data_IF_380350267887
#
_entry.id   IF_380350267887
#
_cell.length_a   1.000
_cell.length_b   1.000
_cell.length_c   1.000
_cell.angle_alpha   90.00
_cell.angle_beta   90.00
_cell.angle_gamma   90.00
#
_symmetry.space_group_name_H-M   'P 1'
#
loop_
_entity.id
_entity.type
_entity.pdbx_description
1 polymer ?
#
# COMPACT_ATOMS: atom_id res chain seq x y z
N UNK A 1 -7.22 -16.40 -24.20
CA UNK A 1 -6.99 -14.73 -24.64
C UNK A 1 -5.96 -14.40 -23.05
N UNK A 2 -4.68 -14.14 -23.78
CA UNK A 2 -3.24 -14.02 -23.03
C UNK A 2 -3.23 -12.74 -22.03
N UNK A 3 -3.24 -13.73 -20.88
CA UNK A 3 -2.89 -12.85 -19.11
C UNK A 3 -2.04 -11.57 -19.69
N UNK A 4 -0.97 -11.56 -20.64
CA UNK A 4 0.02 -10.63 -20.97
C UNK A 4 -0.58 -9.54 -21.28
N UNK A 5 -2.01 -9.72 -22.51
CA UNK A 5 -2.37 -8.43 -22.98
C UNK A 5 -3.09 -7.59 -22.18
N UNK A 6 -4.02 -8.11 -20.94
CA UNK A 6 -4.61 -7.60 -20.13
C UNK A 6 -3.59 -6.44 -19.32
N UNK A 7 -2.55 -7.51 -18.59
CA UNK A 7 -1.47 -6.97 -17.99
C UNK A 7 -0.70 -5.75 -18.79
N UNK A 8 -0.03 -5.74 -19.60
CA UNK A 8 0.05 -4.86 -21.08
C UNK A 8 -0.81 -3.38 -21.57
N UNK A 9 -2.16 -3.92 -21.55
CA UNK A 9 -3.36 -2.89 -21.79
C UNK A 9 -3.67 -2.19 -20.34
N UNK A 10 -3.44 -3.19 -19.03
CA UNK A 10 -3.48 -2.45 -17.73
C UNK A 10 -2.06 -1.25 -17.42
N UNK A 11 -1.28 -1.54 -17.36
CA UNK A 11 -0.21 -0.44 -17.84
C UNK A 11 -0.33 -0.04 -18.55
N UNK A 12 -0.43 0.43 -19.62
CA UNK A 12 -0.69 1.61 -20.43
C UNK A 12 -1.77 2.47 -20.27
N UNK A 13 -2.66 2.02 -19.97
CA UNK A 13 -3.48 2.84 -18.56
C UNK A 13 -3.22 3.20 -17.51
N UNK A 14 -2.83 2.45 -16.97
CA UNK A 14 -2.33 3.29 -15.60
C UNK A 14 -0.97 4.40 -16.02
N UNK A 15 0.05 4.04 -16.86
CA UNK A 15 1.10 5.07 -17.41
C UNK A 15 0.16 6.44 -18.00
N UNK A 16 -0.75 5.88 -19.18
CA UNK A 16 -1.69 7.51 -19.27
C UNK A 16 -2.42 8.41 -17.98
N UNK A 17 -2.10 7.67 -17.21
CA UNK A 17 -3.10 8.41 -15.91
C UNK A 17 -1.72 9.06 -15.27
N UNK A 18 -0.63 9.41 -15.42
CA UNK A 18 0.51 9.79 -14.70
C UNK A 18 0.17 11.20 -13.91
N UNK A 19 -1.07 12.08 -14.96
CA UNK A 19 -1.32 13.66 -14.52
C UNK A 19 -2.26 13.38 -12.94
N UNK A 20 -3.09 12.41 -12.96
CA UNK A 20 -4.30 12.05 -11.86
C UNK A 20 -2.79 11.29 -10.89
N UNK A 21 -1.36 10.76 -11.28
CA UNK A 21 -0.77 10.25 -10.44
C UNK A 21 0.19 10.65 -9.32
N UNK A 22 0.66 11.82 -10.37
CA UNK A 22 1.24 13.09 -9.95
C UNK A 22 0.73 14.06 -9.34
N UNK A 23 -0.44 14.21 -9.26
CA UNK A 23 -1.54 14.95 -8.23
C UNK A 23 -1.59 14.02 -6.77
N UNK A 24 -1.73 12.86 -6.91
CA UNK A 24 -1.94 11.73 -6.08
C UNK A 24 -0.43 12.01 -4.88
N UNK A 25 0.91 11.71 -5.40
CA UNK A 25 2.02 11.89 -5.35
C UNK A 25 2.02 13.09 -4.53
N UNK A 26 1.74 14.71 -5.32
CA UNK A 26 1.29 15.46 -4.88
C UNK A 26 1.07 15.77 -3.16
N UNK A 27 -0.21 15.51 -3.02
CA UNK A 27 -1.09 15.68 -2.02
C UNK A 27 -0.88 14.75 -0.68
N UNK A 28 0.04 13.62 -1.02
CA UNK A 28 0.43 12.87 0.00
C UNK A 28 2.15 13.39 0.17
N UNK A 29 2.85 13.75 -0.67
CA UNK A 29 4.10 14.46 -0.13
C UNK A 29 3.96 15.67 1.08
N UNK A 30 3.03 16.41 0.39
CA UNK A 30 2.73 17.64 1.23
C UNK A 30 2.55 16.96 2.88
N UNK A 31 1.35 16.00 2.79
CA UNK A 31 0.87 15.46 3.95
C UNK A 31 2.30 14.66 4.95
N UNK A 32 3.34 13.94 4.24
CA UNK A 32 4.51 13.42 4.29
C UNK A 32 5.41 14.65 5.53
N UNK A 33 5.19 15.11 4.55
CA UNK A 33 6.47 17.13 5.16
C UNK A 33 5.60 17.44 6.28
N UNK A 34 4.24 17.28 6.48
CA UNK A 34 3.89 17.81 7.27
C UNK A 34 3.96 17.05 8.97
N UNK A 35 4.63 16.02 8.78
CA UNK A 35 4.97 15.03 9.53
C UNK A 35 6.24 14.88 10.07
N UNK A 36 7.23 14.95 8.87
CA UNK A 36 8.55 14.61 8.73
C UNK A 36 9.50 16.09 9.36
N UNK A 37 8.46 17.04 8.87
CA UNK A 37 9.48 18.90 9.28
C UNK A 37 9.08 18.45 10.90
N UNK A 38 8.31 18.49 11.83
CA UNK A 38 8.49 18.53 13.58
C UNK A 38 9.15 17.59 13.69
N UNK A 39 9.57 16.20 13.17
CA UNK A 39 10.42 15.33 13.43
C UNK A 39 11.75 15.16 13.16
N UNK A 40 12.08 16.30 12.41
CA UNK A 40 13.25 16.52 11.79
C UNK A 40 13.95 17.93 13.05
N UNK A 41 12.95 18.65 13.29
CA UNK A 41 13.41 19.56 14.31
C UNK A 41 13.81 19.25 15.54
N UNK A 42 12.49 17.68 15.71
CA UNK A 42 13.09 17.60 17.53
C UNK A 42 14.46 16.74 17.20
N UNK A 43 14.74 15.61 16.04
CA UNK A 43 16.03 15.47 15.74
C UNK A 43 16.87 16.19 16.11
N UNK A 44 17.42 17.12 15.53
CA UNK A 44 17.73 18.49 15.58
C UNK A 44 18.27 19.17 17.17
N UNK A 45 17.31 19.12 17.99
CA UNK A 45 17.27 19.57 19.24
C UNK A 45 17.84 18.30 19.96
N UNK A 46 17.76 17.62 19.83
CA UNK A 46 18.47 16.54 20.79
C UNK A 46 19.79 16.02 20.35
N UNK A 47 20.09 15.79 18.79
CA UNK A 47 21.09 15.74 18.40
C UNK A 47 22.19 17.00 17.46
N UNK A 48 21.30 18.54 17.35
CA UNK A 48 22.08 19.00 16.69
C UNK A 48 23.51 19.97 17.12
N UNK A 49 23.75 19.95 18.70
CA UNK A 49 24.22 20.41 19.15
C UNK A 49 25.29 19.47 20.19
N UNK A 50 25.29 18.23 19.97
CA UNK A 50 25.99 17.13 20.73
C UNK A 50 27.29 16.57 19.90
N UNK A 51 27.81 16.03 20.67
CA UNK A 51 29.44 15.10 20.00
C UNK A 51 28.84 13.81 20.21
N UNK A 52 27.10 13.55 20.66
CA UNK A 52 26.46 11.75 20.45
C UNK A 52 26.74 11.44 19.03
N UNK A 53 26.21 12.64 17.94
CA UNK A 53 26.04 11.74 16.29
C UNK A 53 27.44 11.27 16.16
N UNK A 54 29.07 11.65 16.89
CA UNK A 54 30.06 11.22 16.12
C UNK A 54 30.20 10.11 17.43
N UNK A 55 30.20 10.07 18.21
CA UNK A 55 30.08 8.63 19.15
C UNK A 55 29.26 7.77 18.24
N UNK A 56 28.08 8.03 18.28
CA UNK A 56 27.33 6.78 18.21
C UNK A 56 27.13 6.22 16.56
N UNK A 57 28.30 6.75 15.50
CA UNK A 57 29.11 6.53 14.47
C UNK A 57 29.95 5.32 14.57
N UNK A 58 30.17 5.96 15.81
CA UNK A 58 31.56 4.46 16.42
C UNK A 58 31.69 3.55 17.20
N UNK A 59 29.70 3.21 17.12
CA UNK A 59 29.20 2.03 17.99
C UNK A 59 27.99 2.66 19.13
N UNK A 60 27.54 1.56 19.72
CA UNK A 60 26.40 1.80 20.37
C UNK A 60 26.67 2.13 21.61
N UNK A 61 27.60 3.38 22.38
CA UNK A 61 27.60 3.75 23.81
C UNK A 61 26.03 3.48 25.27
N UNK A 62 26.22 3.08 26.14
CA UNK A 62 25.01 2.88 27.08
C UNK A 62 25.02 4.10 27.55
N UNK A 63 25.97 4.85 27.78
CA UNK A 63 26.04 6.49 28.28
C UNK A 63 25.42 7.54 27.81
N UNK A 64 25.15 7.38 26.82
CA UNK A 64 24.43 8.16 25.72
C UNK A 64 23.15 7.88 25.80
N UNK A 65 22.76 6.67 25.93
CA UNK A 65 20.85 5.74 26.11
C UNK A 65 20.65 6.25 27.03
N UNK A 66 21.53 6.93 28.34
CA UNK A 66 21.04 7.18 30.05
C UNK A 66 20.47 8.56 29.74
N UNK A 67 21.61 9.89 29.25
CA UNK A 67 21.43 10.90 28.71
C UNK A 67 20.48 11.49 27.82
N UNK A 68 20.23 10.27 26.87
CA UNK A 68 18.88 10.95 25.63
C UNK A 68 17.84 10.62 26.12
N UNK A 69 17.85 9.26 27.33
CA UNK A 69 16.45 8.09 27.77
C UNK A 69 15.11 9.17 27.45
N UNK A 70 14.91 10.36 28.27
CA UNK A 70 13.82 11.02 28.31
C UNK A 70 13.50 11.60 26.71
N UNK A 71 14.02 12.29 26.15
CA UNK A 71 14.21 13.12 25.36
C UNK A 71 13.73 11.73 23.46
N UNK A 72 14.95 10.46 23.73
CA UNK A 72 14.11 9.64 23.09
C UNK A 72 12.95 8.93 23.05
N UNK A 73 12.62 8.54 24.07
CA UNK A 73 11.21 8.54 24.98
C UNK A 73 10.55 9.16 24.01
N UNK A 74 10.14 10.46 24.17
CA UNK A 74 9.17 11.42 23.94
C UNK A 74 9.94 11.53 22.01
N UNK A 75 10.33 11.26 21.59
CA UNK A 75 11.03 11.20 20.29
C UNK A 75 10.24 10.02 19.64
N UNK A 76 10.39 8.97 20.49
CA UNK A 76 9.59 7.63 19.95
C UNK A 76 8.04 7.90 19.56
N UNK A 77 7.91 8.31 20.85
CA UNK A 77 6.26 8.81 20.90
C UNK A 77 5.24 9.36 19.87
N UNK A 78 6.13 10.33 19.36
CA UNK A 78 6.07 11.19 18.56
C UNK A 78 6.04 10.67 16.93
N UNK A 79 7.04 10.07 16.50
CA UNK A 79 7.14 9.22 15.78
C UNK A 79 6.35 8.11 15.56
N UNK A 80 5.76 7.34 16.81
CA UNK A 80 4.39 6.35 17.00
C UNK A 80 3.07 6.90 16.53
N UNK A 81 2.99 8.34 16.96
CA UNK A 81 1.90 8.53 17.15
C UNK A 81 1.79 9.78 15.35
N UNK A 82 2.96 10.41 15.14
CA UNK A 82 2.82 10.62 13.52
C UNK A 82 3.01 9.72 12.52
N UNK A 83 3.50 8.78 12.29
CA UNK A 83 2.77 7.32 11.95
C UNK A 83 1.17 6.68 11.92
N UNK A 84 0.77 6.54 12.85
CA UNK A 84 -0.21 6.47 13.09
C UNK A 84 -1.35 7.29 12.57
N UNK A 85 -0.91 8.96 12.33
CA UNK A 85 -1.75 10.14 11.67
C UNK A 85 -1.55 10.03 10.13
N UNK A 86 -0.30 9.35 9.80
CA UNK A 86 0.16 9.55 8.64
C UNK A 86 -0.51 8.26 8.00
N UNK A 87 -0.65 7.51 8.52
CA UNK A 87 -1.54 5.60 8.36
C UNK A 87 -3.26 6.10 8.07
N UNK A 88 -3.24 6.84 9.15
CA UNK A 88 -5.00 7.04 9.20
C UNK A 88 -5.23 7.90 7.96
N UNK A 89 -5.06 8.88 7.49
CA UNK A 89 -4.98 10.25 6.86
C UNK A 89 -4.20 9.57 5.51
N UNK A 90 -3.42 8.70 5.43
CA UNK A 90 -2.97 8.00 4.18
C UNK A 90 -4.29 7.12 3.75
N UNK A 91 -4.28 6.19 4.58
CA UNK A 91 -5.86 5.62 4.49
C UNK A 91 -7.18 6.19 3.90
N UNK A 92 -7.67 7.32 4.40
CA UNK A 92 -8.32 7.74 3.73
C UNK A 92 -8.34 8.58 2.35
N UNK A 93 -6.92 8.92 2.54
CA UNK A 93 -7.31 9.39 1.02
C UNK A 93 -6.66 8.57 -0.26
N UNK A 94 -6.47 7.53 0.37
CA UNK A 94 -6.10 6.55 -0.62
C UNK A 94 -7.27 5.70 -0.94
N UNK A 95 -8.04 5.57 -0.16
CA UNK A 95 -9.82 5.39 -0.27
C UNK A 95 -10.71 6.36 -1.42
N UNK A 96 -10.13 7.54 -0.84
CA UNK A 96 -10.80 8.46 -1.81
C UNK A 96 -10.22 8.65 -3.16
N UNK A 97 -9.04 9.09 -3.46
CA UNK A 97 -8.37 8.61 -4.82
C UNK A 97 -8.45 7.79 -5.30
N UNK A 98 -8.96 6.21 -4.88
CA UNK A 98 -8.95 5.19 -5.69
C UNK A 98 -10.62 5.68 -6.41
N UNK A 99 -11.42 5.80 -5.73
CA UNK A 99 -12.80 6.47 -6.23
C UNK A 99 -12.98 7.26 -7.36
N UNK A 100 -11.65 8.13 -8.08
CA UNK A 100 -11.58 8.93 -8.83
C UNK A 100 -11.11 8.01 -9.87
N UNK A 101 -9.76 6.97 -9.82
CA UNK A 101 -9.04 6.43 -10.70
C UNK A 101 -10.03 4.92 -11.05
N UNK A 102 -10.58 4.54 -10.26
CA UNK A 102 -11.68 3.65 -10.91
C UNK A 102 -12.66 4.41 -11.97
N UNK A 103 -13.29 5.13 -11.35
CA UNK A 103 -14.15 6.03 -12.52
C UNK A 103 -13.33 6.04 -14.07
N UNK A 104 -12.18 6.62 -13.84
CA UNK A 104 -11.08 6.57 -15.24
C UNK A 104 -11.33 5.35 -16.28
N UNK A 105 -10.79 4.37 -14.96
CA UNK A 105 -10.72 3.21 -16.01
C UNK A 105 -11.81 2.83 -16.18
N UNK A 106 -13.07 2.83 -15.94
CA UNK A 106 -14.25 2.50 -16.35
C UNK A 106 -14.77 3.32 -17.76
N UNK A 107 -14.11 4.30 -18.09
CA UNK A 107 -14.51 5.22 -19.14
C UNK A 107 -13.93 5.02 -20.44
N UNK A 108 -14.73 4.56 -21.16
CA UNK A 108 -14.10 3.82 -22.81
C UNK A 108 -13.50 5.07 -23.27
N UNK A 109 -13.35 6.46 -23.00
CA UNK A 109 -12.61 7.25 -23.73
C UNK A 109 -12.07 8.62 -23.03
N UNK A 110 -12.26 8.49 -21.62
CA UNK A 110 -12.35 9.66 -20.69
C UNK A 110 -10.97 10.24 -20.64
N UNK A 111 -10.73 11.80 -21.01
CA UNK A 111 -9.47 12.53 -20.33
C UNK A 111 -10.66 12.99 -19.72
N UNK A 112 -10.18 11.93 -17.90
CA UNK A 112 -10.41 12.71 -16.85
C UNK A 112 -10.11 13.95 -16.17
N UNK A 113 -10.67 15.29 -16.32
CA UNK A 113 -10.03 16.52 -15.85
C UNK A 113 -10.08 16.42 -13.88
N UNK A 114 -8.99 17.12 -13.49
CA UNK A 114 -9.33 16.93 -12.15
C UNK A 114 -10.27 17.03 -11.07
N UNK A 115 -11.30 18.34 -11.89
CA UNK A 115 -12.51 18.75 -11.09
C UNK A 115 -13.21 17.39 -11.56
N UNK A 116 -13.20 17.08 -12.20
CA UNK A 116 -14.43 15.30 -12.15
C UNK A 116 -13.45 14.33 -12.04
N UNK A 117 -12.38 14.32 -11.72
CA UNK A 117 -11.80 13.13 -10.83
C UNK A 117 -11.93 13.20 -9.32
N UNK A 118 -11.76 14.70 -8.79
CA UNK A 118 -12.36 15.03 -6.94
C UNK A 118 -14.11 14.41 -6.87
N UNK A 119 -15.21 14.80 -8.07
CA UNK A 119 -16.06 14.92 -7.96
C UNK A 119 -16.63 13.52 -8.09
N UNK A 120 -16.14 12.68 -8.76
CA UNK A 120 -15.85 11.10 -8.91
C UNK A 120 -15.30 10.18 -7.40
N UNK A 121 -14.25 11.06 -7.09
CA UNK A 121 -13.60 10.81 -6.01
C UNK A 121 -14.80 10.36 -4.41
N UNK A 122 -15.48 11.84 -4.44
CA UNK A 122 -16.19 12.19 -3.29
C UNK A 122 -17.51 11.22 -3.59
N UNK A 123 -17.99 11.11 -4.87
CA UNK A 123 -19.34 10.48 -4.90
C UNK A 123 -18.80 9.23 -4.16
N UNK A 124 -17.58 8.30 -4.30
CA UNK A 124 -17.72 7.02 -4.80
C UNK A 124 -16.74 6.38 -3.47
N UNK A 125 -16.28 7.69 -2.84
CA UNK A 125 -15.88 7.59 -0.74
C UNK A 125 -16.18 6.92 0.10
N UNK A 126 -17.72 6.99 0.10
CA UNK A 126 -18.08 6.21 1.41
C UNK A 126 -18.32 4.85 1.25
N UNK A 127 -19.13 4.40 -0.18
CA UNK A 127 -18.89 3.25 -0.62
C UNK A 127 -17.79 2.61 -0.76
N UNK A 128 -17.06 3.11 -1.45
CA UNK A 128 -15.38 2.11 -1.26
C UNK A 128 -15.00 2.01 -0.04
N UNK A 129 -14.79 2.68 1.40
CA UNK A 129 -14.30 2.96 2.63
C UNK A 129 -15.62 1.96 3.55
N UNK A 130 -16.40 1.70 3.07
CA UNK A 130 -17.24 0.17 3.39
C UNK A 130 -16.49 -0.91 2.76
N UNK A 131 -16.44 -0.89 1.61
CA UNK A 131 -15.39 -1.85 1.16
C UNK A 131 -14.23 -1.98 1.70
N UNK A 132 -13.51 -1.40 2.09
CA UNK A 132 -12.27 -0.93 2.55
C UNK A 132 -12.35 -1.29 3.76
N UNK A 133 -12.68 -0.98 5.00
CA UNK A 133 -13.65 -1.43 6.15
C UNK A 133 -13.72 -3.27 6.26
N UNK A 134 -14.86 -3.48 5.36
CA UNK A 134 -14.92 -5.09 5.12
C UNK A 134 -14.23 -5.77 4.97
N UNK A 135 -13.20 -5.15 3.60
CA UNK A 135 -11.92 -6.25 3.26
C UNK A 135 -11.03 -6.62 4.23
N UNK A 136 -10.88 -5.16 5.37
CA UNK A 136 -10.20 -4.85 5.81
C UNK A 136 -9.94 -6.23 7.62
N UNK A 137 -11.46 -6.30 7.77
CA UNK A 137 -11.52 -7.16 8.76
C UNK A 137 -12.23 -8.55 7.94
N UNK A 138 -12.51 -8.63 6.97
CA UNK A 138 -12.04 -10.41 6.12
C UNK A 138 -10.77 -10.67 6.43
N UNK A 139 -9.79 -9.78 5.58
CA UNK A 139 -8.46 -9.80 5.50
C UNK A 139 -7.48 -10.47 6.95
N UNK A 140 -8.29 -9.14 7.71
CA UNK A 140 -8.16 -9.76 9.33
C UNK A 140 -7.77 -11.38 10.05
N UNK A 141 -9.48 -11.49 9.72
CA UNK A 141 -9.93 -12.77 10.27
C UNK A 141 -9.23 -14.03 9.15
N UNK A 142 -9.07 -13.53 7.85
CA UNK A 142 -7.93 -14.80 6.95
C UNK A 142 -6.78 -15.01 7.59
N UNK A 143 -5.99 -13.78 7.73
CA UNK A 143 -4.56 -14.01 8.85
C UNK A 143 -4.78 -14.75 10.08
N UNK A 144 -5.53 -14.25 11.04
CA UNK A 144 -6.03 -14.45 12.14
C UNK A 144 -6.37 -16.37 12.03
N UNK A 145 -7.16 -16.62 11.47
CA UNK A 145 -6.93 -17.94 11.11
C UNK A 145 -5.97 -18.80 10.38
N UNK A 146 -5.22 -18.06 9.35
CA UNK A 146 -3.92 -19.61 8.67
C UNK A 146 -2.81 -18.91 9.55
N UNK A 147 -2.61 -17.42 10.31
CA UNK A 147 -1.30 -17.32 10.72
C UNK A 147 -1.50 -17.33 12.76
N UNK A 148 -2.54 -16.97 12.88
CA UNK A 148 -2.92 -16.46 14.54
C UNK A 148 -3.21 -17.86 15.03
N UNK A 149 -3.86 -18.41 14.38
CA UNK A 149 -4.49 -19.92 15.61
C UNK A 149 -3.07 -21.06 15.41
N UNK A 150 -2.51 -21.64 14.10
CA UNK A 150 -1.40 -21.65 14.34
C UNK A 150 -0.55 -21.76 14.90
N UNK A 151 0.02 -20.33 15.12
CA UNK A 151 1.09 -19.42 16.23
C UNK A 151 0.60 -19.85 17.71
N UNK A 152 -0.74 -19.58 17.79
CA UNK A 152 -0.73 -19.53 19.35
C UNK A 152 -1.21 -21.17 19.71
N UNK A 153 -1.45 -22.12 18.70
CA UNK A 153 -1.00 -23.48 19.64
C UNK A 153 -0.37 -24.14 19.47
N UNK A 154 0.93 -23.31 18.59
CA UNK A 154 2.35 -24.03 18.69
C UNK A 154 2.83 -23.82 19.95
N UNK A 155 2.62 -21.79 20.37
CA UNK A 155 3.11 -21.47 21.79
C UNK A 155 2.67 -22.05 22.92
N UNK A 156 0.99 -22.75 23.08
CA UNK A 156 1.19 -23.14 24.02
C UNK A 156 1.39 -24.87 23.91
N UNK A 157 2.30 -25.62 22.65
CA UNK A 157 2.19 -27.08 22.55
C UNK A 157 4.20 -26.87 23.46
N UNK A 158 4.64 -25.76 22.31
CA UNK A 158 6.21 -25.91 22.76
C UNK A 158 7.06 -24.90 24.00
N UNK A 159 5.84 -24.39 24.66
CA UNK A 159 6.56 -23.11 25.63
C UNK A 159 7.66 -21.71 24.75
N UNK A 160 7.72 -21.84 23.13
CA UNK A 160 8.76 -20.78 22.85
C UNK A 160 7.82 -20.00 22.07
N UNK A 161 8.52 -18.85 22.33
CA UNK A 161 7.56 -17.29 22.21
C UNK A 161 8.07 -17.12 20.59
N UNK A 162 8.92 -18.09 20.08
CA UNK A 162 8.90 -17.87 18.21
C UNK A 162 8.44 -18.99 17.80
N UNK A 163 7.55 -19.19 16.80
CA UNK A 163 7.21 -20.37 16.08
C UNK A 163 8.13 -20.20 15.09
N UNK A 164 9.29 -20.59 15.16
CA UNK A 164 10.56 -20.86 14.11
C UNK A 164 10.26 -23.08 13.35
N UNK A 165 9.43 -22.96 12.64
CA UNK A 165 9.29 -24.53 11.91
C UNK A 165 8.96 -24.65 10.72
N UNK A 166 9.24 -25.27 10.14
CA UNK A 166 8.63 -25.70 8.82
C UNK A 166 7.57 -25.65 8.48
N UNK A 167 6.67 -26.15 9.28
CA UNK A 167 5.31 -26.07 9.31
C UNK A 167 4.79 -24.92 9.12
N UNK A 168 5.17 -23.97 9.77
CA UNK A 168 4.53 -22.24 10.15
C UNK A 168 4.79 -21.46 8.65
N UNK A 169 6.16 -22.18 7.83
CA UNK A 169 6.49 -21.77 6.45
C UNK A 169 5.23 -22.07 5.80
N UNK A 170 4.99 -23.18 5.64
CA UNK A 170 3.35 -23.93 4.98
C UNK A 170 2.22 -22.73 4.96
N UNK A 171 1.88 -22.73 6.38
CA UNK A 171 0.65 -21.98 6.48
C UNK A 171 1.53 -19.86 6.10
N UNK A 172 2.69 -19.54 6.42
CA UNK A 172 2.61 -18.28 5.66
C UNK A 172 2.49 -18.72 4.04
N UNK A 173 3.13 -19.69 3.35
CA UNK A 173 3.05 -19.69 2.10
C UNK A 173 1.37 -20.10 1.59
N UNK A 174 0.36 -20.47 2.41
CA UNK A 174 -0.29 -20.45 2.10
C UNK A 174 -1.75 -18.96 2.09
N UNK A 175 -1.30 -18.07 3.09
CA UNK A 175 -1.63 -17.36 3.35
C UNK A 175 -1.36 -16.31 2.32
N UNK A 176 -0.24 -16.47 1.94
CA UNK A 176 0.60 -15.08 0.91
C UNK A 176 -0.16 -15.94 -0.54
N UNK A 177 -0.21 -16.71 -0.73
CA UNK A 177 -0.96 -17.06 -1.92
C UNK A 177 -2.80 -16.69 -1.99
N UNK A 178 -3.38 -16.96 -1.05
CA UNK A 178 -4.77 -16.51 -0.73
C UNK A 178 -5.13 -15.10 -0.43
N UNK A 179 -3.83 -14.18 -0.33
CA UNK A 179 -4.36 -12.91 -0.56
C UNK A 179 -4.35 -12.31 -2.16
N UNK A 180 -3.85 -12.54 -3.46
CA UNK A 180 -4.42 -12.23 -4.44
C UNK A 180 -5.71 -12.19 -4.53
N UNK A 181 -6.90 -13.10 -4.29
CA UNK A 181 -8.10 -13.85 -4.04
C UNK A 181 -8.61 -12.71 -3.15
N UNK A 182 -8.69 -12.55 -2.01
CA UNK A 182 -9.35 -10.95 -1.37
C UNK A 182 -8.98 -9.59 -1.94
N UNK A 183 -7.53 -9.44 -2.39
CA UNK A 183 -7.32 -8.42 -2.79
C UNK A 183 -8.17 -8.07 -4.66
N UNK A 184 -8.09 -9.21 -5.25
CA UNK A 184 -8.92 -9.26 -6.46
C UNK A 184 -10.50 -8.86 -6.12
N UNK A 185 -11.14 -9.60 -5.29
CA UNK A 185 -12.45 -9.29 -4.76
C UNK A 185 -13.03 -7.89 -4.46
N UNK A 186 -11.89 -7.15 -3.80
CA UNK A 186 -12.06 -5.83 -3.07
C UNK A 186 -12.21 -5.18 -4.59
N UNK A 187 -11.16 -5.17 -5.72
CA UNK A 187 -10.96 -3.95 -6.70
C UNK A 187 -12.22 -4.41 -7.62
N UNK A 188 -12.32 -6.19 -7.76
CA UNK A 188 -13.62 -6.05 -8.18
C UNK A 188 -14.98 -5.38 -7.96
N UNK A 189 -14.97 -5.18 -6.38
CA UNK A 189 -16.33 -4.73 -6.06
C UNK A 189 -16.58 -3.46 -6.40
N UNK A 190 -14.75 -2.51 -6.23
CA UNK A 190 -14.76 -0.95 -5.97
C UNK A 190 -15.14 -0.85 -7.14
N UNK A 191 -14.59 -1.44 -8.48
CA UNK A 191 -14.96 -1.56 -9.91
C UNK A 191 -16.80 -1.55 -10.68
N UNK A 192 -17.20 -2.27 -9.59
CA UNK A 192 -18.70 -2.52 -10.23
C UNK A 192 -19.24 -1.48 -9.49
N UNK A 193 -19.09 -0.81 -8.57
CA UNK A 193 -19.75 0.50 -7.71
C UNK A 193 -19.28 1.91 -8.67
N UNK A 194 -18.37 1.35 -9.31
CA UNK A 194 -17.84 2.92 -10.13
C UNK A 194 -18.44 2.73 -11.61
N UNK A 195 -18.76 1.53 -11.99
CA UNK A 195 -19.29 1.46 -13.64
C UNK A 195 -20.74 1.74 -13.20
N UNK A 196 -21.21 0.85 -12.00
CA UNK A 196 -22.91 0.97 -12.03
C UNK A 196 -23.37 2.69 -11.11
N UNK A 197 -22.55 3.25 -10.72
CA UNK A 197 -22.98 3.99 -9.49
C UNK A 197 -24.23 3.67 -8.28
N UNK A 198 -23.96 2.59 -8.04
CA UNK A 198 -24.74 1.58 -7.08
C UNK A 198 -24.27 1.93 -5.83
N UNK A 199 -24.57 2.46 -4.32
CA UNK A 199 -24.21 2.44 -3.28
C UNK A 199 -24.51 1.03 -2.14
N UNK A 200 -24.77 0.37 -2.95
CA UNK A 200 -25.12 -1.40 -2.34
C UNK A 200 -23.33 -2.25 -2.37
N UNK A 201 -22.94 -1.72 -1.50
CA UNK A 201 -21.73 -2.42 -0.44
C UNK A 201 -21.79 -3.74 -0.57
N UNK A 202 -22.52 -4.39 -0.14
CA UNK A 202 -22.72 -6.42 0.16
C UNK A 202 -22.98 -6.92 -1.78
N UNK A 203 -23.86 -5.98 -2.57
CA UNK A 203 -24.48 -6.33 -3.74
C UNK A 203 -23.11 -6.13 -4.84
N UNK A 204 -22.24 -5.54 -4.49
CA UNK A 204 -21.07 -5.39 -4.95
C UNK A 204 -19.81 -5.97 -4.60
N UNK A 205 -19.74 -6.58 -3.71
CA UNK A 205 -18.85 -8.03 -2.65
C UNK A 205 -19.53 -9.14 -3.90
N UNK A 206 -20.63 -9.40 -3.76
CA UNK A 206 -21.15 -10.70 -4.67
C UNK A 206 -20.89 -10.45 -5.91
N UNK A 207 -20.42 -9.23 -6.53
CA UNK A 207 -20.44 -9.20 -7.82
C UNK A 207 -18.88 -9.10 -8.45
N UNK A 208 -18.23 -8.84 -6.82
CA UNK A 208 -16.81 -9.20 -7.20
C UNK A 208 -16.33 -10.64 -7.28
N UNK A 209 -17.14 -11.45 -6.11
CA UNK A 209 -17.03 -13.06 -6.23
C UNK A 209 -17.46 -13.37 -7.90
N UNK A 210 -18.83 -13.21 -7.98
CA UNK A 210 -19.02 -13.60 -9.36
C UNK A 210 -18.05 -13.18 -10.18
N UNK A 211 -17.67 -12.50 -10.08
CA UNK A 211 -15.99 -11.84 -11.31
C UNK A 211 -14.72 -13.06 -10.99
N UNK A 212 -14.88 -12.85 -9.78
CA UNK A 212 -14.06 -14.15 -9.26
C UNK A 212 -14.32 -15.52 -9.95
N UNK A 213 -15.16 -16.11 -9.81
CA UNK A 213 -15.27 -17.28 -10.05
C UNK A 213 -16.00 -17.78 -11.86
N UNK A 214 -16.24 -16.48 -12.57
CA UNK A 214 -16.17 -16.68 -13.85
C UNK A 214 -14.97 -17.07 -14.73
N UNK A 215 -13.78 -16.19 -14.07
CA UNK A 215 -12.45 -16.58 -14.79
C UNK A 215 -11.21 -16.45 -13.32
N UNK A 216 -11.33 -17.84 -12.95
CA UNK A 216 -10.60 -17.64 -11.29
C UNK A 216 -8.83 -17.52 -11.71
N UNK A 217 -8.43 -18.28 -12.68
CA UNK A 217 -7.46 -18.33 -13.13
C UNK A 217 -7.11 -17.35 -13.52
N UNK A 218 -7.38 -16.37 -14.44
CA UNK A 218 -7.01 -15.48 -15.34
C UNK A 218 -6.65 -14.45 -13.98
N UNK A 219 -7.99 -14.10 -13.47
CA UNK A 219 -8.51 -13.19 -12.29
C UNK A 219 -7.25 -13.17 -11.03
N UNK A 220 -6.77 -14.52 -10.71
CA UNK A 220 -5.82 -14.84 -9.90
C UNK A 220 -4.19 -14.30 -10.18
N UNK A 221 -3.99 -15.18 -11.31
CA UNK A 221 -2.55 -14.57 -11.88
C UNK A 221 -2.24 -13.46 -12.04
N UNK A 222 -3.41 -12.76 -12.91
CA UNK A 222 -3.16 -11.42 -13.25
C UNK A 222 -2.68 -10.40 -11.81
N UNK A 223 -3.66 -11.20 -10.68
CA UNK A 223 -3.11 -10.26 -9.02
C UNK A 223 -1.95 -10.87 -8.49
N UNK A 224 -1.11 -11.87 -8.89
CA UNK A 224 -0.64 -12.63 -8.22
C UNK A 224 0.71 -11.83 -8.82
N UNK A 225 1.02 -11.87 -10.22
CA UNK A 225 1.57 -11.26 -10.86
C UNK A 225 2.09 -9.79 -10.65
N UNK A 226 1.00 -9.21 -10.28
CA UNK A 226 1.25 -7.85 -9.89
C UNK A 226 1.57 -7.66 -8.57
N UNK A 227 0.82 -7.88 -7.75
CA UNK A 227 1.76 -8.67 -5.71
C UNK A 227 3.28 -9.12 -6.33
N UNK A 228 3.81 -9.66 -6.57
CA UNK A 228 4.66 -10.22 -6.93
C UNK A 228 5.66 -9.34 -7.40
N UNK A 229 5.61 -8.37 -8.09
CA UNK A 229 6.21 -7.38 -8.98
C UNK A 229 6.29 -5.80 -7.93
N UNK A 230 4.60 -6.15 -7.28
CA UNK A 230 4.97 -4.82 -5.84
C UNK A 230 6.03 -5.61 -5.30
N UNK A 231 5.84 -6.37 -4.42
CA UNK A 231 7.05 -7.37 -3.22
C UNK A 231 8.50 -6.90 -3.66
N UNK A 232 8.58 -7.56 -4.80
CA UNK A 232 9.89 -7.19 -5.38
C UNK A 232 10.88 -5.86 -5.50
N UNK A 233 9.61 -4.43 -5.86
CA UNK A 233 9.71 -3.36 -5.74
C UNK A 233 9.84 -2.54 -3.95
N UNK A 234 9.34 -3.17 -3.34
CA UNK A 234 9.14 -3.12 -2.00
C UNK A 234 10.83 -3.41 -1.50
N UNK A 235 11.21 -4.98 -1.78
CA UNK A 235 12.47 -5.48 -1.40
C UNK A 235 13.42 -4.26 -1.40
N UNK A 236 13.17 -3.99 -2.86
CA UNK A 236 14.16 -3.26 -3.68
C UNK A 236 14.66 -1.63 -3.03
N UNK A 237 13.31 -1.39 -2.31
CA UNK A 237 12.76 0.14 -1.89
C UNK A 237 13.68 -0.31 -0.21
N UNK A 238 13.63 -1.43 0.31
CA UNK A 238 14.02 -1.33 1.49
C UNK A 238 15.60 -1.74 1.42
N UNK A 239 16.22 -2.06 0.39
CA UNK A 239 17.68 -2.59 0.12
C UNK A 239 18.11 -1.24 -0.33
N UNK A 240 17.67 -0.68 -1.59
CA UNK A 240 18.67 1.02 -1.66
C UNK A 240 18.30 1.82 -0.10
N UNK A 241 17.43 1.61 0.39
CA UNK A 241 17.60 2.55 1.96
C UNK A 241 18.25 2.00 2.84
N UNK A 242 18.92 1.28 2.80
CA UNK A 242 19.58 0.19 3.53
C UNK A 242 20.98 0.55 3.43
N UNK A 243 21.83 0.98 2.29
CA UNK A 243 22.97 0.17 1.61
C UNK A 243 23.47 2.17 1.30
N UNK A 244 22.32 2.86 1.12
CA UNK A 244 22.48 4.67 1.19
C UNK A 244 22.52 5.20 2.34
N UNK A 245 23.73 5.69 2.66
CA UNK A 245 24.52 6.82 3.53
C UNK A 245 25.06 7.82 2.55
N UNK A 246 24.03 8.85 2.91
CA UNK A 246 24.27 9.86 1.84
C UNK A 246 25.24 10.75 2.99
N UNK A 247 26.94 11.05 2.53
CA UNK A 247 27.41 11.82 3.79
C UNK A 247 27.63 13.41 3.13
N UNK A 248 26.97 13.66 1.60
CA UNK A 248 27.47 15.09 1.10
C UNK A 248 25.88 15.26 0.65
N UNK A 249 25.76 16.98 0.71
CA UNK A 249 24.63 17.56 0.95
C UNK A 249 23.53 17.50 -0.25
N UNK A 250 24.98 17.30 -1.65
CA UNK A 250 24.10 16.55 -3.23
C UNK A 250 23.49 15.54 -2.91
N UNK A 251 23.80 14.45 -2.10
CA UNK A 251 23.55 12.76 -2.35
C UNK A 251 22.37 12.90 -1.06
N UNK A 252 22.39 13.49 -1.17
CA UNK A 252 20.80 14.14 0.13
C UNK A 252 19.67 14.04 -0.67
N UNK A 253 20.47 15.18 -1.48
CA UNK A 253 18.90 15.68 -2.68
C UNK A 253 19.00 14.51 -3.52
N UNK A 254 20.02 13.91 -4.15
CA UNK A 254 20.23 12.57 -5.40
C UNK A 254 19.30 11.23 -4.22
N UNK A 255 19.06 11.22 -3.05
CA UNK A 255 18.78 10.22 -2.39
C UNK A 255 17.06 10.49 -2.33
N UNK A 256 16.81 12.27 -2.13
CA UNK A 256 15.46 11.85 -2.11
C UNK A 256 14.64 12.09 -3.16
N UNK A 257 15.42 11.99 -4.75
CA UNK A 257 14.68 12.33 -6.01
C UNK A 257 14.94 10.34 -6.19
N UNK A 258 15.59 9.87 -5.77
CA UNK A 258 15.13 8.37 -5.62
C UNK A 258 14.16 7.55 -4.90
N UNK A 259 13.63 8.16 -3.80
CA UNK A 259 13.10 7.80 -2.74
C UNK A 259 11.42 8.31 -3.36
N UNK A 260 11.36 9.42 -4.11
CA UNK A 260 10.60 9.74 -4.40
C UNK A 260 9.84 9.32 -6.25
N UNK A 261 10.95 9.50 -6.97
CA UNK A 261 11.01 8.21 -7.69
C UNK A 261 9.92 6.84 -7.60
N UNK A 262 10.90 5.98 -6.70
CA UNK A 262 10.15 4.95 -6.34
C UNK A 262 8.39 4.95 -5.64
N UNK A 263 8.30 5.84 -4.80
CA UNK A 263 6.71 6.33 -4.99
C UNK A 263 6.49 6.24 -5.53
N UNK A 264 6.35 6.85 -6.79
CA UNK A 264 6.03 7.24 -8.08
C UNK A 264 6.03 5.75 -8.81
N UNK A 265 6.59 5.69 -8.62
CA UNK A 265 6.76 4.02 -9.59
C UNK A 265 5.30 2.82 -8.71
N UNK A 266 5.38 3.53 -7.50
CA UNK A 266 4.42 2.66 -6.29
C UNK A 266 3.09 2.43 -6.32
N UNK A 267 2.64 4.16 -6.64
CA UNK A 267 1.54 4.48 -7.06
C UNK A 267 1.07 4.60 -8.74
N UNK A 268 2.42 4.09 -9.61
CA UNK A 268 1.76 3.87 -10.70
C UNK A 268 1.74 2.19 -10.99
N UNK A 269 2.11 1.22 -9.73
CA UNK A 269 1.89 -0.10 -10.15
C UNK A 269 0.30 -0.47 -9.38
N UNK A 270 0.27 0.73 -8.36
CA UNK A 270 -1.63 0.64 -7.25
C UNK A 270 -2.39 0.98 -8.77
N UNK A 271 -2.03 1.66 -9.55
CA UNK A 271 -3.30 2.40 -10.83
C UNK A 271 -3.26 0.80 -11.75
N UNK A 272 -1.76 0.38 -11.80
CA UNK A 272 -1.94 -0.38 -12.84
C UNK A 272 -2.68 -1.56 -12.50
N UNK A 273 -2.76 -2.54 -10.98
CA UNK A 273 -3.24 -2.92 -10.52
C UNK A 273 -5.25 -3.04 -11.08
N UNK A 274 -5.49 -1.50 -10.53
CA UNK A 274 -6.78 -1.10 -10.67
C UNK A 274 -7.57 -1.51 -12.36
N UNK A 275 -6.62 -0.77 -12.92
CA UNK A 275 -7.01 -1.04 -14.51
C UNK A 275 -6.74 -2.40 -15.16
N UNK A 276 -5.88 -3.06 -15.29
CA UNK A 276 -5.57 -4.91 -14.82
C UNK A 276 -7.25 -5.35 -14.64
N UNK A 277 -7.43 -5.41 -13.23
CA UNK A 277 -8.73 -5.47 -12.93
C UNK A 277 -9.61 -4.93 -13.81
N UNK A 278 -9.69 -3.73 -13.93
CA UNK A 278 -10.81 -3.58 -14.76
C UNK A 278 -11.08 -4.05 -16.21
N UNK A 279 -9.50 -4.18 -17.09
CA UNK A 279 -9.64 -5.09 -18.45
C UNK A 279 -10.09 -6.25 -18.43
N UNK A 280 -9.81 -6.70 -17.29
CA UNK A 280 -9.92 -8.43 -16.96
C UNK A 280 -11.97 -8.57 -17.31
N UNK A 281 -12.12 -7.75 -16.26
CA UNK A 281 -13.41 -7.72 -16.47
C UNK A 281 -14.42 -7.16 -17.71
N UNK A 282 -13.72 -6.39 -17.76
CA UNK A 282 -14.56 -5.67 -19.21
C UNK A 282 -15.30 -6.28 -20.59
N UNK A 283 -13.85 -7.89 -20.89
CA UNK A 283 -13.72 -8.46 -21.86
C UNK A 283 -14.72 -9.69 -21.29
N UNK A 284 -15.41 -9.81 -19.96
CA UNK A 284 -16.84 -10.19 -19.55
C UNK A 284 -17.31 -10.23 -20.40
N UNK A 285 -18.05 -8.87 -20.61
CA UNK A 285 -19.27 -8.20 -21.37
C UNK A 285 -19.37 -8.06 -22.66
N UNK A 286 -17.73 -8.36 -23.42
CA UNK A 286 -18.30 -8.59 -24.85
C UNK A 286 -17.81 -9.62 -25.64
N UNK A 287 -18.02 -10.55 -24.68
CA UNK A 287 -18.69 -11.62 -25.32
C UNK A 287 -19.94 -12.48 -24.97
#
# INVERSE_FOLDING_TARGET
>A
MSLLRTLKNGAVNAASSYKLILFIWCTTLVITLAVVYPLRTSFNMIFGNSMAVERLSNGFDIGIAGDIGKPLMALMASVSAGSLLLGTVGFFLMTFFAGGLFRRFTLAWGRLRVSDFLRASAGNFIPFLKIALLMMLIIGAYTFVLIGLPGILKMAISGSQMSSGKLMYLFYALWALGLPIWLFVADASRRWIAATGSKKTFRALGAGFRALKERFWLSYLTVLAIVLINAVSIVALFWFAASATPDKGIMVFLFFIATQSLFIIRLLMKAWRYAAVCEAIHQVKSI
#
